data_IF_324385630497
#
_entry.id   IF_324385630497
#
_cell.length_a   1.000
_cell.length_b   1.000
_cell.length_c   1.000
_cell.angle_alpha   90.00
_cell.angle_beta   90.00
_cell.angle_gamma   90.00
#
_symmetry.space_group_name_H-M   'P 1'
#
loop_
_entity.id
_entity.type
_entity.pdbx_description
1 polymer ?
#
# COMPACT_ATOMS: atom_id res chain seq x y z
N UNK A 1 -4.05 -30.63 0.83
CA UNK A 1 -3.15 -30.91 -0.56
C UNK A 1 -3.79 -29.75 -1.34
N UNK A 2 -2.73 -29.21 -1.59
CA UNK A 2 -2.51 -27.77 -2.18
C UNK A 2 -1.21 -27.21 -3.34
N UNK A 3 -0.23 -28.40 -3.27
CA UNK A 3 0.77 -28.25 -3.95
C UNK A 3 0.61 -28.26 -5.70
N UNK A 4 0.00 -28.47 -6.19
CA UNK A 4 -0.78 -28.59 -7.16
C UNK A 4 -1.44 -27.63 -7.75
N UNK A 5 -1.70 -26.73 -6.76
CA UNK A 5 -2.36 -25.56 -7.37
C UNK A 5 -1.99 -24.50 -7.75
N UNK A 6 -2.56 -23.94 -8.81
CA UNK A 6 -1.28 -22.19 -9.31
C UNK A 6 -1.13 -21.53 -7.62
N UNK A 7 -0.06 -21.21 -7.94
CA UNK A 7 0.03 -20.17 -6.85
C UNK A 7 0.29 -18.81 -7.11
N UNK A 8 -0.32 -17.79 -6.89
CA UNK A 8 0.00 -16.31 -6.84
C UNK A 8 0.46 -16.00 -5.33
N UNK A 9 1.38 -15.09 -5.31
CA UNK A 9 2.00 -14.38 -4.12
C UNK A 9 1.23 -13.17 -4.32
N UNK A 10 0.16 -12.39 -3.32
CA UNK A 10 -0.25 -11.13 -3.47
C UNK A 10 -0.21 -10.18 -1.94
N UNK A 11 -0.49 -8.98 -2.42
CA UNK A 11 -0.54 -7.85 -1.11
C UNK A 11 0.03 -6.57 -1.55
N UNK A 12 -0.07 -5.77 -0.91
CA UNK A 12 -0.44 -4.11 -1.15
C UNK A 12 0.88 -3.49 -0.24
N UNK A 13 0.80 -2.42 -0.35
CA UNK A 13 1.80 -1.02 0.26
C UNK A 13 3.11 -1.67 0.45
N UNK A 14 3.51 -1.56 1.48
CA UNK A 14 5.08 -2.31 1.61
C UNK A 14 4.74 -3.85 1.37
N UNK A 15 4.18 -4.46 1.10
CA UNK A 15 4.19 -5.66 0.47
C UNK A 15 4.91 -5.58 -0.73
N UNK A 16 4.71 -4.01 -1.89
CA UNK A 16 6.06 -4.56 -2.97
C UNK A 16 7.45 -4.46 -2.50
N UNK A 17 7.81 -4.36 -1.46
CA UNK A 17 9.53 -4.81 -0.47
C UNK A 17 9.25 -6.49 -0.48
N UNK A 18 8.20 -6.84 0.02
CA UNK A 18 8.08 -8.16 0.24
C UNK A 18 7.87 -9.58 -1.01
N UNK A 19 6.36 -9.04 -2.16
CA UNK A 19 6.24 -9.90 -2.78
C UNK A 19 7.44 -9.85 -4.14
N UNK A 20 7.91 -9.20 -4.31
CA UNK A 20 9.33 -9.57 -5.28
C UNK A 20 9.68 -10.42 -4.81
N UNK A 21 10.43 -9.64 -3.53
CA UNK A 21 11.44 -10.90 -2.89
C UNK A 21 11.38 -12.42 -2.38
N UNK A 22 10.02 -12.18 -1.83
CA UNK A 22 9.68 -13.45 -1.64
C UNK A 22 9.69 -14.72 -2.82
N UNK A 23 8.79 -13.84 -3.95
CA UNK A 23 8.43 -14.80 -5.05
C UNK A 23 10.01 -14.83 -6.18
N UNK A 24 11.05 -14.22 -6.13
CA UNK A 24 12.32 -14.68 -6.45
C UNK A 24 12.53 -15.76 -6.10
N UNK A 25 12.83 -16.25 -4.43
CA UNK A 25 13.51 -17.02 -3.76
C UNK A 25 12.61 -18.39 -4.08
N UNK A 26 11.23 -18.10 -4.35
CA UNK A 26 10.14 -19.24 -4.31
C UNK A 26 10.57 -19.95 -5.71
N UNK A 27 11.17 -19.29 -6.59
CA UNK A 27 11.69 -19.38 -8.04
C UNK A 27 12.79 -19.93 -7.89
N UNK A 28 13.81 -19.41 -7.54
CA UNK A 28 14.97 -20.21 -7.05
C UNK A 28 14.96 -21.51 -6.59
N UNK A 29 14.53 -22.02 -5.57
CA UNK A 29 13.62 -23.07 -5.06
C UNK A 29 13.26 -24.26 -6.36
N UNK A 30 12.83 -23.26 -7.01
CA UNK A 30 11.74 -24.25 -7.81
C UNK A 30 12.86 -24.81 -9.11
N UNK A 31 13.69 -23.68 -9.57
CA UNK A 31 14.73 -24.52 -10.25
C UNK A 31 16.28 -25.08 -9.82
N UNK A 32 15.85 -24.81 -8.70
CA UNK A 32 16.91 -25.89 -7.92
C UNK A 32 16.48 -27.40 -7.41
N UNK A 33 15.08 -28.00 -7.66
CA UNK A 33 14.62 -29.31 -7.81
C UNK A 33 14.03 -29.25 -6.17
N UNK A 34 13.74 -28.14 -5.21
CA UNK A 34 13.29 -28.64 -4.26
C UNK A 34 11.84 -29.28 -4.20
N UNK A 35 11.48 -30.96 -3.93
CA UNK A 35 10.14 -31.61 -4.15
C UNK A 35 9.30 -30.64 -3.39
N UNK A 36 9.35 -29.80 -2.80
CA UNK A 36 8.03 -29.36 -1.76
C UNK A 36 7.50 -28.06 -2.59
N UNK A 37 7.78 -27.98 -3.96
CA UNK A 37 7.65 -26.84 -4.23
C UNK A 37 5.96 -26.39 -4.94
N UNK A 38 5.61 -25.57 -4.78
CA UNK A 38 3.92 -24.80 -4.95
C UNK A 38 4.61 -24.38 -6.81
N UNK A 39 3.27 -24.75 -7.11
CA UNK A 39 3.03 -24.53 -8.36
C UNK A 39 2.90 -22.98 -8.91
N UNK A 40 3.85 -22.29 -8.72
CA UNK A 40 4.06 -20.36 -8.73
C UNK A 40 3.57 -20.26 -10.42
N UNK A 41 2.77 -19.12 -10.36
CA UNK A 41 2.55 -18.96 -11.69
C UNK A 41 2.86 -17.17 -11.98
N UNK A 42 2.90 -16.73 -10.44
CA UNK A 42 2.72 -15.15 -10.97
C UNK A 42 2.36 -14.37 -9.52
N UNK A 43 2.29 -12.92 -9.29
CA UNK A 43 2.00 -12.21 -8.57
C UNK A 43 1.30 -11.45 -8.96
N UNK A 44 0.73 -10.32 -7.41
CA UNK A 44 -0.21 -9.25 -7.48
C UNK A 44 0.62 -8.18 -6.63
N UNK A 45 0.80 -7.27 -7.19
CA UNK A 45 1.25 -5.98 -6.35
C UNK A 45 -0.18 -5.00 -6.51
N UNK A 46 -0.46 -4.07 -5.20
CA UNK A 46 -1.05 -3.31 -5.19
C UNK A 46 -1.09 -1.96 -4.46
N UNK A 47 -0.65 -0.95 -4.90
CA UNK A 47 -0.33 0.55 -4.71
C UNK A 47 1.03 0.06 -3.85
N UNK A 48 2.14 -0.74 -4.57
CA UNK A 48 3.27 -1.04 -4.19
C UNK A 48 4.45 -0.11 -4.36
N UNK A 49 5.01 -0.18 -2.56
CA UNK A 49 6.13 0.32 -2.29
C UNK A 49 7.49 -0.50 -2.69
N UNK A 50 8.14 0.17 -3.94
CA UNK A 50 9.26 -0.54 -4.78
C UNK A 50 10.40 -0.10 -4.63
N UNK A 51 10.72 1.17 -4.48
CA UNK A 51 11.77 1.79 -4.04
C UNK A 51 12.04 3.55 -3.85
N UNK A 52 11.95 3.76 -2.46
CA UNK A 52 11.59 4.97 -2.10
C UNK A 52 12.66 6.13 -2.00
N UNK A 53 13.73 6.06 -3.21
CA UNK A 53 14.73 6.67 -2.99
C UNK A 53 14.60 7.56 -4.13
N UNK A 54 14.22 6.73 -5.50
CA UNK A 54 14.02 7.74 -6.50
C UNK A 54 12.86 7.43 -7.20
N UNK A 55 12.10 6.80 -6.82
CA UNK A 55 10.41 6.92 -7.40
C UNK A 55 9.21 7.16 -6.78
N UNK A 56 8.80 6.05 -5.42
CA UNK A 56 8.05 6.26 -5.03
C UNK A 56 8.02 7.49 -4.13
N UNK A 57 8.93 8.09 -3.14
CA UNK A 57 9.22 8.92 -2.18
C UNK A 57 9.28 10.30 -2.83
N UNK A 58 9.51 10.75 -4.14
CA UNK A 58 9.34 11.60 -5.41
C UNK A 58 7.79 12.05 -6.02
N UNK A 59 7.29 10.88 -5.77
CA UNK A 59 5.93 10.94 -6.71
C UNK A 59 5.02 11.86 -6.03
N UNK A 60 5.04 12.01 -4.41
CA UNK A 60 3.93 12.70 -3.97
C UNK A 60 3.64 13.67 -4.46
N UNK A 61 4.56 14.72 -4.41
CA UNK A 61 4.39 16.31 -4.86
C UNK A 61 3.85 16.46 -6.55
N UNK A 62 4.78 15.65 -7.44
CA UNK A 62 4.15 15.68 -9.05
C UNK A 62 2.60 15.09 -9.09
N UNK A 63 2.66 14.51 -8.34
CA UNK A 63 0.77 13.73 -8.23
C UNK A 63 -0.04 14.58 -7.71
N UNK A 64 0.32 15.21 -6.48
CA UNK A 64 -0.39 15.91 -5.56
C UNK A 64 -0.87 17.51 -6.59
N UNK A 65 0.26 17.92 -6.83
CA UNK A 65 0.08 18.63 -8.38
C UNK A 65 -0.68 18.29 -9.27
N UNK A 66 -1.05 17.64 -10.29
CA UNK A 66 -1.65 17.26 -10.79
C UNK A 66 -3.41 17.04 -10.69
N UNK A 67 -3.26 17.09 -9.34
CA UNK A 67 -4.57 16.66 -8.21
C UNK A 67 -5.23 17.93 -7.93
N UNK A 68 -4.52 18.95 -8.03
CA UNK A 68 -4.53 20.56 -8.07
C UNK A 68 -5.06 20.82 -6.44
N UNK A 69 -3.94 19.76 -5.63
CA UNK A 69 -3.69 20.20 -4.18
C UNK A 69 -2.40 21.17 -4.11
N UNK A 70 -1.62 21.52 -5.33
CA UNK A 70 -0.38 22.27 -4.82
C UNK A 70 -0.46 23.22 -5.74
N UNK A 71 -0.10 24.66 -5.77
CA UNK A 71 -0.13 25.85 -6.60
C UNK A 71 0.93 25.69 -7.30
N UNK A 72 0.78 25.43 -8.68
CA UNK A 72 1.61 25.75 -10.25
C UNK A 72 3.11 26.13 -9.40
N UNK A 73 2.63 27.66 -9.47
CA UNK A 73 3.71 28.60 -8.71
C UNK A 73 4.83 27.70 -7.70
N UNK A 74 4.18 27.20 -6.76
CA UNK A 74 4.91 26.89 -5.52
C UNK A 74 5.50 25.50 -6.01
N UNK A 75 4.76 24.31 -6.87
CA UNK A 75 5.46 23.04 -7.31
C UNK A 75 6.24 23.40 -8.41
N UNK A 76 6.76 24.72 -9.21
CA UNK A 76 7.28 25.12 -10.08
C UNK A 76 8.69 25.32 -9.60
N UNK A 77 8.87 25.65 -8.45
CA UNK A 77 10.41 26.48 -7.75
C UNK A 77 10.40 25.19 -6.63
N UNK A 78 9.50 24.06 -6.34
CA UNK A 78 10.40 23.14 -5.79
C UNK A 78 10.76 22.03 -6.57
N UNK A 79 10.10 21.88 -8.04
CA UNK A 79 11.16 21.19 -9.47
C UNK A 79 12.37 22.09 -9.72
N UNK A 80 12.23 23.13 -9.37
CA UNK A 80 13.84 23.92 -10.01
C UNK A 80 14.72 23.84 -9.05
N UNK A 81 14.17 23.92 -7.71
CA UNK A 81 15.09 23.99 -6.69
C UNK A 81 15.75 22.82 -6.00
N UNK A 82 14.60 21.37 -6.67
CA UNK A 82 15.16 20.22 -5.43
C UNK A 82 15.67 19.61 -6.87
N UNK A 83 15.21 19.31 -8.58
CA UNK A 83 15.76 18.71 -9.38
C UNK A 83 15.06 17.29 -9.54
N UNK A 84 13.45 17.57 -9.10
CA UNK A 84 12.64 16.30 -9.03
C UNK A 84 12.89 15.74 -7.91
N UNK A 85 13.97 15.87 -6.51
CA UNK A 85 14.42 14.80 -5.45
C UNK A 85 13.84 15.65 -4.29
N UNK A 86 12.86 15.32 -3.98
CA UNK A 86 11.83 15.79 -2.78
C UNK A 86 12.10 15.71 -1.39
N UNK A 87 12.21 14.26 -1.65
CA UNK A 87 12.88 13.51 -0.40
C UNK A 87 13.74 13.46 0.24
N UNK A 88 14.95 14.14 -0.41
CA UNK A 88 16.45 14.70 0.03
C UNK A 88 16.96 15.80 -0.92
N UNK A 89 16.51 17.05 0.49
CA UNK A 89 16.39 18.55 -0.03
C UNK A 89 18.24 18.45 -0.26
N UNK A 90 19.01 18.90 -1.22
CA UNK A 90 19.79 19.29 -1.43
C UNK A 90 21.00 20.77 -1.18
N UNK A 91 19.74 21.41 -0.99
CA UNK A 91 19.91 23.30 -0.91
C UNK A 91 18.42 23.42 -0.10
N UNK A 92 19.07 24.73 0.55
CA UNK A 92 17.89 25.56 1.47
C UNK A 92 16.26 26.15 0.34
N UNK A 93 16.72 26.13 -0.46
CA UNK A 93 15.53 26.67 -1.48
C UNK A 93 14.76 25.18 -1.63
N UNK A 94 15.43 24.19 -2.00
CA UNK A 94 14.69 22.86 -2.46
C UNK A 94 13.67 22.60 -0.96
N UNK A 95 14.72 22.59 0.21
CA UNK A 95 14.57 22.57 1.49
C UNK A 95 13.06 23.33 2.24
N UNK A 96 13.33 24.88 1.84
CA UNK A 96 11.94 25.51 2.18
C UNK A 96 10.47 25.43 1.67
N UNK A 97 10.92 25.01 0.38
CA UNK A 97 9.70 24.67 -1.39
C UNK A 97 8.97 23.17 -0.38
N UNK A 98 9.64 22.10 -0.32
CA UNK A 98 9.48 21.22 0.00
C UNK A 98 8.47 21.47 1.51
N UNK A 99 8.66 22.22 2.85
CA UNK A 99 8.16 22.59 3.85
C UNK A 99 7.23 23.48 3.24
N UNK A 100 7.18 23.93 2.43
CA UNK A 100 5.94 24.96 1.97
C UNK A 100 5.17 24.18 1.86
N UNK A 101 5.25 23.04 0.81
CA UNK A 101 4.18 21.86 0.38
C UNK A 101 3.36 20.95 1.66
N UNK A 102 4.81 20.95 1.74
CA UNK A 102 4.36 19.83 3.58
C UNK A 102 3.14 20.71 4.36
N UNK A 103 3.45 21.67 4.77
CA UNK A 103 2.63 22.78 5.70
C UNK A 103 1.26 22.95 4.88
N UNK A 104 0.83 22.49 3.60
CA UNK A 104 -0.31 23.03 2.88
C UNK A 104 -0.94 21.75 2.68
N UNK A 105 -0.35 20.63 2.28
CA UNK A 105 -0.89 19.17 2.76
C UNK A 105 -1.03 18.44 3.24
N UNK A 106 -0.58 18.97 4.69
CA UNK A 106 -0.49 18.82 5.95
C UNK A 106 -1.25 18.02 6.55
N UNK A 107 -2.63 18.30 6.00
CA UNK A 107 -4.39 18.02 6.49
C UNK A 107 -4.89 17.06 6.09
N UNK A 108 -4.40 16.46 4.33
CA UNK A 108 -4.79 15.85 3.53
C UNK A 108 -4.48 14.21 4.23
N UNK A 109 -5.67 13.49 3.90
CA UNK A 109 -5.68 12.00 3.69
C UNK A 109 -4.53 11.51 2.91
N UNK A 110 -3.23 11.26 3.01
CA UNK A 110 -2.66 10.23 2.12
C UNK A 110 -2.74 9.31 1.62
N UNK A 111 -3.67 8.50 1.95
CA UNK A 111 -4.01 7.16 1.72
C UNK A 111 -5.01 6.84 0.34
N UNK A 112 -6.04 8.46 0.59
CA UNK A 112 -7.07 8.66 -0.20
C UNK A 112 -7.28 10.14 -0.41
N UNK A 113 -6.97 10.72 -1.33
CA UNK A 113 -6.93 12.20 -0.94
C UNK A 113 -8.66 12.79 -1.30
N UNK A 114 -9.49 12.21 -1.63
CA UNK A 114 -10.81 12.44 -1.62
C UNK A 114 -11.29 12.07 0.29
N UNK A 115 -10.90 11.23 0.52
CA UNK A 115 -11.97 11.14 1.98
C UNK A 115 -10.97 12.29 3.31
N UNK A 116 -11.86 12.78 4.04
CA UNK A 116 -10.87 13.20 5.28
C UNK A 116 -10.03 12.28 6.23
N UNK A 117 -9.07 13.47 6.45
CA UNK A 117 -8.31 13.31 7.46
C UNK A 117 -8.98 12.56 8.58
N UNK A 118 -9.01 11.30 8.92
CA UNK A 118 -9.99 10.68 10.46
C UNK A 118 -8.54 10.13 11.41
N UNK A 119 -8.53 10.79 12.32
CA UNK A 119 -7.73 10.49 13.36
C UNK A 119 -7.31 9.18 13.70
N UNK A 120 -6.44 8.33 14.22
CA UNK A 120 -6.65 6.87 14.50
C UNK A 120 -6.58 6.99 15.83
N UNK A 121 -8.11 6.45 16.24
CA UNK A 121 -8.07 5.51 17.35
C UNK A 121 -8.36 5.78 18.86
N UNK A 122 -8.18 7.19 19.51
CA UNK A 122 -9.41 7.81 20.59
C UNK A 122 -10.18 8.14 20.64
N UNK A 123 -11.17 9.24 19.45
CA UNK A 123 -12.12 10.14 20.03
C UNK A 123 -14.01 9.42 19.99
N UNK A 124 -13.59 8.31 18.94
CA UNK A 124 -14.59 7.14 19.34
C UNK A 124 -14.14 6.49 20.19
N UNK A 125 -13.52 6.40 21.39
CA UNK A 125 -14.48 5.94 22.47
C UNK A 125 -15.39 6.73 22.75
N UNK A 126 -16.47 5.80 22.26
CA UNK A 126 -18.04 5.72 22.46
C UNK A 126 -17.53 6.57 24.18
N UNK A 127 -18.55 7.47 23.71
CA UNK A 127 -18.07 8.74 24.61
C UNK A 127 -19.53 7.55 26.13
N UNK A 128 -18.69 7.68 26.92
CA UNK A 128 -19.29 6.47 28.23
C UNK A 128 -20.80 6.41 28.25
N UNK A 129 -20.80 5.18 27.59
CA UNK A 129 -22.51 5.02 27.49
C UNK A 129 -22.49 3.24 27.60
N UNK A 130 -21.99 3.25 29.43
CA UNK A 130 -23.29 2.30 29.85
C UNK A 130 -24.40 1.53 29.28
N UNK A 131 -23.87 0.60 28.39
CA UNK A 131 -25.28 -0.24 27.98
C UNK A 131 -24.47 -2.08 27.64
N UNK A 132 -24.76 -2.94 28.06
CA UNK A 132 -24.21 -4.00 27.96
C UNK A 132 -24.53 -4.79 27.10
N UNK A 133 -25.03 -4.77 25.95
CA UNK A 133 -25.86 -5.13 25.04
C UNK A 133 -24.62 -5.06 23.65
N UNK A 134 -23.72 -5.51 23.56
CA UNK A 134 -22.61 -5.61 22.39
C UNK A 134 -22.80 -5.67 21.53
N UNK A 135 -23.94 -7.04 20.97
CA UNK A 135 -24.59 -7.67 19.50
C UNK A 135 -25.43 -6.58 18.55
N UNK A 136 -26.51 -5.85 19.86
CA UNK A 136 -27.12 -4.85 18.77
C UNK A 136 -26.73 -4.01 18.00
N UNK A 137 -24.92 -3.37 18.82
CA UNK A 137 -24.44 -2.30 17.97
C UNK A 137 -23.80 -2.51 16.24
N UNK A 138 -23.66 -3.50 16.96
CA UNK A 138 -22.74 -4.24 15.21
C UNK A 138 -23.98 -3.80 14.27
N UNK A 139 -25.02 -4.19 14.25
CA UNK A 139 -25.96 -4.17 13.51
C UNK A 139 -27.05 -2.53 12.96
N UNK A 140 -26.40 -1.85 14.17
CA UNK A 140 -26.88 -0.43 14.16
C UNK A 140 -26.27 1.02 13.88
N UNK A 141 -25.09 0.62 13.70
CA UNK A 141 -23.79 1.50 13.50
C UNK A 141 -23.80 1.77 12.13
N UNK A 142 -24.44 3.05 11.26
CA UNK A 142 -24.11 3.64 10.37
C UNK A 142 -22.11 3.95 10.84
N UNK A 143 -21.43 2.48 10.49
CA UNK A 143 -19.93 2.83 11.26
C UNK A 143 -19.74 3.92 9.60
N UNK A 144 -19.55 4.96 9.57
CA UNK A 144 -20.37 6.25 8.82
C UNK A 144 -19.44 6.14 7.65
N UNK A 145 -20.07 6.37 6.70
CA UNK A 145 -19.87 6.24 4.95
C UNK A 145 -18.91 7.81 5.25
N UNK A 146 -18.11 8.28 6.34
CA UNK A 146 -17.36 9.63 5.96
C UNK A 146 -15.67 9.25 6.78
N UNK A 147 -16.01 7.73 7.40
CA UNK A 147 -14.62 7.76 7.64
C UNK A 147 -13.90 6.14 7.54
N UNK A 148 -13.45 5.72 6.75
CA UNK A 148 -13.35 3.79 6.49
C UNK A 148 -12.50 3.09 7.58
N UNK A 149 -11.51 4.28 8.21
CA UNK A 149 -10.85 3.69 9.35
C UNK A 149 -11.46 3.17 10.56
N UNK A 150 -13.27 3.70 10.60
CA UNK A 150 -13.52 3.64 11.43
C UNK A 150 -14.10 2.03 11.72
N UNK A 151 -13.73 1.25 10.74
CA UNK A 151 -14.04 -0.19 10.59
C UNK A 151 -13.17 -1.09 11.06
N UNK A 152 -11.77 -0.32 11.43
CA UNK A 152 -10.87 -1.07 11.74
C UNK A 152 -11.00 -1.45 13.51
N UNK A 153 -11.85 -0.74 14.36
CA UNK A 153 -12.26 -1.14 15.21
C UNK A 153 -12.95 -2.04 15.65
N UNK A 154 -13.70 -2.55 14.44
CA UNK A 154 -14.43 -3.38 14.39
C UNK A 154 -13.51 -5.13 14.16
N UNK A 155 -12.62 -4.98 13.31
CA UNK A 155 -11.48 -5.76 13.23
C UNK A 155 -10.88 -6.19 14.48
N UNK A 156 -10.64 -5.19 15.26
CA UNK A 156 -9.92 -5.26 16.38
C UNK A 156 -10.68 -6.06 17.71
N UNK A 157 -12.05 -5.77 17.50
CA UNK A 157 -13.27 -5.92 18.42
C UNK A 157 -13.00 -7.21 18.06
N UNK A 158 -13.59 -7.94 16.78
CA UNK A 158 -13.79 -9.13 16.49
C UNK A 158 -12.40 -10.47 16.75
N UNK A 159 -11.28 -9.52 16.22
CA UNK A 159 -10.04 -10.86 16.51
C UNK A 159 -9.85 -11.12 17.49
N UNK A 160 -10.11 -9.92 19.05
CA UNK A 160 -10.15 -9.98 20.10
C UNK A 160 -11.25 -10.90 20.74
N UNK A 161 -12.64 -11.00 20.05
CA UNK A 161 -13.35 -11.76 21.42
C UNK A 161 -12.68 -13.43 21.83
N UNK A 162 -12.99 -13.79 22.61
CA UNK A 162 -13.26 -15.19 22.88
C UNK A 162 -13.09 -16.16 22.52
N UNK A 163 -14.36 -16.05 21.81
CA UNK A 163 -15.12 -17.52 21.04
C UNK A 163 -14.45 -17.18 19.35
N UNK A 164 -14.17 -15.91 18.95
CA UNK A 164 -13.95 -15.56 17.83
C UNK A 164 -11.87 -16.47 17.97
N UNK A 165 -11.19 -16.11 18.93
CA UNK A 165 -9.93 -16.67 19.11
C UNK A 165 -9.75 -18.36 19.07
N UNK A 166 -10.67 -18.92 19.82
CA UNK A 166 -10.69 -20.15 20.35
C UNK A 166 -10.95 -21.08 18.77
N UNK A 167 -12.30 -20.60 18.24
CA UNK A 167 -12.43 -20.90 17.04
C UNK A 167 -11.42 -21.39 15.80
N UNK A 168 -10.35 -19.65 15.94
CA UNK A 168 -9.39 -19.47 15.36
C UNK A 168 -7.70 -20.80 15.70
N UNK A 169 -8.18 -21.34 16.74
CA UNK A 169 -7.17 -21.74 17.29
C UNK A 169 -6.35 -21.70 17.96
N UNK A 170 -6.39 -20.03 18.11
CA UNK A 170 -5.41 -19.64 19.44
C UNK A 170 -5.57 -20.02 20.78
N UNK A 171 -4.70 -20.58 21.00
CA UNK A 171 -4.77 -21.08 22.54
C UNK A 171 -4.50 -20.06 23.82
N UNK A 172 -5.06 -20.21 24.96
CA UNK A 172 -5.30 -19.51 25.91
C UNK A 172 -3.62 -19.38 26.46
N UNK A 173 -3.36 -18.25 26.43
CA UNK A 173 -1.91 -17.25 27.20
C UNK A 173 -0.77 -17.62 26.23
N UNK A 174 -0.91 -17.80 24.86
CA UNK A 174 0.35 -17.82 23.64
C UNK A 174 0.74 -16.28 23.32
N UNK A 175 -0.79 -15.51 23.03
CA UNK A 175 -1.23 -14.04 22.20
C UNK A 175 -1.71 -13.24 23.12
N UNK A 176 -1.42 -12.71 23.91
CA UNK A 176 -2.20 -11.29 24.68
C UNK A 176 -3.03 -10.71 23.91
N UNK A 177 -3.03 -9.88 22.87
CA UNK A 177 -3.86 -9.52 21.94
C UNK A 177 -3.84 -9.54 20.52
N UNK A 178 -4.56 -9.71 19.60
CA UNK A 178 -4.57 -9.10 18.11
C UNK A 178 -4.08 -7.88 18.35
N UNK A 179 -3.67 -7.03 17.02
CA UNK A 179 -3.53 -5.66 17.22
C UNK A 179 -3.07 -5.91 15.29
N UNK A 180 -3.95 -4.77 14.59
CA UNK A 180 -3.74 -5.02 13.28
C UNK A 180 -2.18 -4.26 12.45
N UNK A 181 -1.69 -3.33 13.25
CA UNK A 181 -0.33 -2.77 12.92
C UNK A 181 0.50 -2.99 14.43
N UNK A 182 1.59 -3.51 14.13
CA UNK A 182 2.34 -3.34 15.41
C UNK A 182 3.55 -2.59 14.91
N UNK A 183 4.40 -1.89 15.83
CA UNK A 183 5.50 -1.27 15.35
C UNK A 183 6.85 -2.03 16.09
N UNK A 184 7.49 -2.92 15.32
CA UNK A 184 8.41 -3.59 15.57
C UNK A 184 10.19 -3.00 15.10
N UNK A 185 11.12 -3.21 15.74
CA UNK A 185 12.66 -3.20 14.84
C UNK A 185 13.00 -3.84 13.71
N UNK A 186 12.84 -3.05 12.91
CA UNK A 186 12.34 -3.85 11.01
C UNK A 186 13.72 -3.03 10.77
N UNK A 187 14.47 -4.03 10.38
CA UNK A 187 15.82 -3.34 9.74
C UNK A 187 15.29 -3.49 7.83
N UNK A 188 15.58 -2.19 7.30
CA UNK A 188 15.14 -2.17 5.95
C UNK A 188 16.55 -2.31 5.06
N UNK A 189 16.51 -3.57 4.80
CA UNK A 189 17.88 -4.01 3.90
C UNK A 189 17.69 -4.39 2.43
N UNK A 190 16.36 -4.74 2.14
CA UNK A 190 16.14 -4.03 0.42
C UNK A 190 15.76 -3.09 0.71
N UNK A 191 16.28 -2.19 -0.32
CA UNK A 191 16.20 -0.59 -0.42
C UNK A 191 15.34 -0.73 -2.09
N UNK A 192 15.35 -1.67 -3.05
CA UNK A 192 14.67 -1.96 -4.01
C UNK A 192 14.17 -2.77 -4.38
N UNK A 193 12.64 -3.46 -4.83
CA UNK A 193 12.47 -4.72 -5.85
C UNK A 193 11.95 -4.25 -7.61
N UNK A 194 12.73 -3.31 -7.70
CA UNK A 194 12.02 -2.85 -9.02
C UNK A 194 12.90 -3.70 -10.09
N UNK A 195 14.42 -4.47 -9.33
CA UNK A 195 15.23 -5.34 -10.55
C UNK A 195 14.50 -7.07 -10.65
N UNK A 196 13.63 -6.76 -9.07
CA UNK A 196 12.93 -8.23 -8.60
C UNK A 196 12.16 -8.63 -9.97
N UNK A 197 11.35 -7.47 -10.21
CA UNK A 197 9.98 -7.32 -10.97
C UNK A 197 10.64 -8.10 -12.43
N UNK A 198 11.79 -7.25 -12.46
CA UNK A 198 12.43 -7.41 -13.98
C UNK A 198 12.98 -9.20 -14.16
N UNK A 199 13.81 -9.29 -13.01
CA UNK A 199 13.97 -10.85 -12.87
C UNK A 199 13.60 -11.92 -12.98
N UNK A 200 11.98 -12.10 -12.42
CA UNK A 200 10.77 -12.73 -12.24
C UNK A 200 10.19 -12.69 -13.90
N UNK A 201 9.82 -11.44 -14.55
CA UNK A 201 8.91 -11.41 -15.61
C UNK A 201 9.97 -12.22 -16.84
N UNK A 202 11.37 -12.29 -16.94
CA UNK A 202 12.09 -12.38 -17.99
C UNK A 202 12.32 -14.01 -17.44
N UNK A 203 11.64 -14.46 -16.28
CA UNK A 203 12.00 -15.76 -15.87
C UNK A 203 10.23 -16.47 -17.00
N UNK A 204 9.46 -15.72 -17.02
CA UNK A 204 8.26 -15.97 -17.54
C UNK A 204 6.93 -15.83 -16.05
N UNK A 205 7.00 -15.36 -15.18
CA UNK A 205 6.64 -15.48 -14.23
C UNK A 205 5.29 -13.98 -14.68
N UNK A 206 3.89 -14.36 -13.79
CA UNK A 206 3.09 -13.10 -14.40
C UNK A 206 3.17 -11.93 -13.55
N UNK A 207 3.30 -10.82 -13.68
CA UNK A 207 3.19 -10.05 -13.24
C UNK A 207 1.69 -9.25 -13.04
N UNK A 208 0.53 -8.84 -12.18
CA UNK A 208 -0.62 -7.71 -12.16
C UNK A 208 0.11 -6.98 -10.62
N UNK A 209 0.52 -5.73 -11.27
CA UNK A 209 0.80 -4.08 -10.40
C UNK A 209 -0.79 -3.28 -10.71
N UNK A 210 -1.25 -2.89 -10.01
CA UNK A 210 -2.30 -2.12 -10.00
C UNK A 210 -2.20 -0.73 -8.89
N UNK A 211 -2.49 0.05 -9.02
CA UNK A 211 -2.31 1.28 -8.01
C UNK A 211 -3.89 1.84 -8.00
N UNK A 212 -4.55 2.16 -6.71
CA UNK A 212 -5.66 3.01 -6.69
C UNK A 212 -5.23 4.68 -7.05
N UNK A 213 -5.53 5.31 -8.13
CA UNK A 213 -5.54 6.45 -8.29
C UNK A 213 -5.71 7.58 -7.58
N UNK A 214 -6.17 7.57 -6.78
CA UNK A 214 -6.56 8.81 -5.58
C UNK A 214 -5.37 8.74 -4.01
N UNK A 215 -4.30 7.01 -4.05
CA UNK A 215 -3.48 7.48 -3.14
C UNK A 215 -2.24 7.60 -3.38
N UNK A 216 -2.01 8.71 -2.90
CA UNK A 216 -0.87 10.11 -2.80
C UNK A 216 0.81 9.14 -1.96
N UNK A 217 0.80 8.62 -0.99
CA UNK A 217 1.19 7.69 -0.28
C UNK A 217 2.34 7.09 -1.67
N UNK A 218 1.73 6.13 -2.05
CA UNK A 218 2.18 5.41 -2.99
C UNK A 218 1.91 5.26 -4.37
N UNK A 219 1.93 6.99 -4.97
CA UNK A 219 0.89 6.79 -5.99
C UNK A 219 1.08 6.96 -7.15
N UNK A 220 0.38 7.03 -8.16
CA UNK A 220 -0.20 5.64 -9.71
C UNK A 220 1.38 6.08 -10.46
N UNK A 221 1.97 7.38 -10.29
CA UNK A 221 2.66 8.11 -11.02
C UNK A 221 3.94 7.51 -10.66
N UNK A 222 4.42 7.00 -9.17
CA UNK A 222 5.60 6.62 -9.11
C UNK A 222 5.69 4.87 -9.55
N UNK A 223 4.82 4.35 -9.26
CA UNK A 223 4.31 3.12 -9.42
C UNK A 223 4.79 2.89 -11.80
N UNK A 224 3.75 3.56 -12.32
CA UNK A 224 4.07 3.69 -13.58
C UNK A 224 6.18 4.14 -13.96
N UNK A 225 6.61 5.28 -12.93
CA UNK A 225 7.89 5.42 -13.21
C UNK A 225 8.62 4.53 -13.31
N UNK A 226 8.92 3.74 -12.40
CA UNK A 226 9.68 2.32 -11.81
C UNK A 226 9.19 1.50 -12.94
N UNK A 227 8.21 0.90 -13.76
CA UNK A 227 7.35 0.71 -14.53
C UNK A 227 8.68 1.21 -16.08
N UNK A 228 8.59 2.06 -16.06
CA UNK A 228 8.44 2.47 -17.66
C UNK A 228 10.43 2.38 -16.84
N UNK A 229 11.12 2.89 -15.89
CA UNK A 229 12.35 2.53 -16.24
C UNK A 229 12.84 0.99 -16.65
N UNK A 230 11.59 0.18 -16.01
CA UNK A 230 12.61 -1.38 -16.59
C UNK A 230 12.12 -1.46 -18.39
N UNK A 231 11.78 -0.85 -18.95
CA UNK A 231 11.71 -0.53 -20.41
C UNK A 231 11.06 -1.80 -21.07
N UNK A 232 10.17 -2.24 -20.70
CA UNK A 232 9.53 -3.92 -21.34
C UNK A 232 8.72 -3.04 -22.67
N UNK A 233 8.95 -3.93 -23.40
CA UNK A 233 8.28 -3.99 -24.34
C UNK A 233 6.65 -3.71 -24.55
N UNK A 234 5.94 -2.68 -24.69
CA UNK A 234 4.59 -2.54 -24.98
C UNK A 234 4.13 -3.51 -25.62
N UNK A 235 3.35 -5.03 -25.70
CA UNK A 235 2.84 -6.09 -26.45
C UNK A 235 1.27 -5.48 -26.78
N UNK A 236 0.48 -4.62 -26.09
CA UNK A 236 -0.89 -4.31 -25.83
C UNK A 236 -1.19 -2.79 -25.67
N UNK A 237 -1.90 -2.36 -26.23
CA UNK A 237 -2.21 -0.41 -26.02
C UNK A 237 -2.90 -0.64 -25.05
N UNK A 238 -2.65 0.89 -24.19
CA UNK A 238 -3.23 1.15 -23.32
C UNK A 238 -4.80 1.65 -23.43
N UNK A 239 -5.91 1.19 -22.75
CA UNK A 239 -7.39 0.94 -22.24
C UNK A 239 -7.97 1.07 -21.65
N UNK A 240 -8.83 1.80 -21.56
CA UNK A 240 -9.95 1.33 -20.44
C UNK A 240 -10.52 0.20 -19.98
N UNK A 241 -10.72 -0.13 -18.71
CA UNK A 241 -11.30 -1.50 -18.35
C UNK A 241 -12.38 -1.42 -17.76
N UNK A 242 -13.33 -2.02 -17.70
CA UNK A 242 -15.00 -1.56 -17.32
C UNK A 242 -15.40 -2.84 -16.55
N UNK A 243 -16.43 -2.10 -15.75
CA UNK A 243 -17.36 -2.78 -14.91
C UNK A 243 -18.63 -2.57 -14.86
N UNK A 244 -19.32 -3.49 -14.87
CA UNK A 244 -20.92 -3.22 -15.24
C UNK A 244 -21.17 -1.68 -15.84
N UNK A 245 -19.94 -1.84 -17.36
CA UNK A 245 -20.56 -0.71 -18.36
C UNK A 245 -20.29 0.42 -18.29
N UNK A 246 -19.19 0.65 -16.77
CA UNK A 246 -18.80 1.41 -16.77
C UNK A 246 -17.11 1.65 -16.54
N UNK A 247 -16.22 2.54 -17.04
CA UNK A 247 -14.72 2.80 -16.76
C UNK A 247 -14.60 2.62 -15.80
N UNK A 248 -13.85 1.90 -15.25
CA UNK A 248 -13.01 1.52 -13.36
C UNK A 248 -11.90 1.72 -13.48
N UNK A 249 -11.12 2.03 -14.67
CA UNK A 249 -9.68 2.57 -14.68
C UNK A 249 -9.08 2.37 -16.49
#
# INVERSE_FOLDING_TARGET
MFLSNPLYIAGDSYSGMIIPSLTIEIAKGIESGDQRLCNLKGYIAGNPLTELARFDGNSKFPYLQRMGFIPDELYKVAFESCGGKYNSPLNALCAKSVQSIHNLIKDLNAMHILEPRCDTYPSLIIRKAASKDRRKRLLQSPVSSICRNATYVLADLWANDEAVRESLGIHKGTVPSWRRHAHFPYIQDINSTVEYHLSLITKGYRAMVYSGDHDSEISLIGTQAWIRYLNLSITDDWRPWYVDDQVAG
#
